data_IF_622178122831
#
_entry.id   IF_622178122831
#
_cell.length_a   1.000
_cell.length_b   1.000
_cell.length_c   1.000
_cell.angle_alpha   90.00
_cell.angle_beta   90.00
_cell.angle_gamma   90.00
#
_symmetry.space_group_name_H-M   'P 1'
#
loop_
_entity.id
_entity.type
_entity.pdbx_description
1 polymer ?
#
# COMPACT_ATOMS: atom_id res chain seq x y z
N UNK A 1 -27.78 -26.62 -22.96
CA UNK A 1 -27.36 -25.07 -22.83
C UNK A 1 -26.65 -24.12 -21.30
N UNK A 2 -25.56 -24.34 -21.05
CA UNK A 2 -25.11 -23.68 -20.37
C UNK A 2 -23.07 -23.84 -20.67
N UNK A 3 -22.71 -22.42 -20.82
CA UNK A 3 -21.60 -21.86 -20.73
C UNK A 3 -20.53 -22.12 -19.83
N UNK A 4 -19.28 -22.08 -19.37
CA UNK A 4 -18.37 -22.62 -18.49
C UNK A 4 -18.29 -20.85 -18.47
N UNK A 5 -18.76 -20.33 -17.31
CA UNK A 5 -18.17 -18.70 -16.87
C UNK A 5 -17.23 -19.34 -16.03
N UNK A 6 -15.96 -18.57 -16.89
CA UNK A 6 -14.73 -18.38 -15.79
C UNK A 6 -14.36 -19.31 -14.71
N UNK A 7 -13.33 -20.16 -15.02
CA UNK A 7 -12.37 -21.05 -13.74
C UNK A 7 -13.16 -21.04 -12.07
N UNK A 8 -13.50 -22.10 -11.57
CA UNK A 8 -13.90 -22.18 -10.70
C UNK A 8 -12.69 -23.20 -10.53
N UNK A 9 -12.25 -23.28 -9.28
CA UNK A 9 -11.46 -24.03 -8.67
C UNK A 9 -11.48 -25.22 -8.72
N UNK A 10 -13.05 -25.64 -8.31
CA UNK A 10 -14.04 -27.00 -7.82
C UNK A 10 -13.89 -27.77 -9.82
N UNK A 11 -13.84 -27.21 -10.84
CA UNK A 11 -13.29 -27.23 -11.78
C UNK A 11 -12.20 -28.03 -12.10
N UNK A 12 -11.00 -27.42 -11.73
CA UNK A 12 -9.72 -27.67 -11.69
C UNK A 12 -9.20 -28.61 -10.97
N UNK A 13 -9.68 -28.64 -10.11
CA UNK A 13 -9.12 -29.46 -9.02
C UNK A 13 -10.21 -31.22 -8.67
N UNK A 14 -11.16 -30.92 -9.88
CA UNK A 14 -11.86 -32.25 -9.87
C UNK A 14 -11.17 -33.45 -11.14
N UNK A 15 -10.06 -32.41 -11.93
CA UNK A 15 -9.36 -33.19 -13.06
C UNK A 15 -8.32 -33.97 -12.51
N UNK A 16 -7.86 -33.80 -11.06
CA UNK A 16 -6.71 -34.59 -10.64
C UNK A 16 -7.08 -35.15 -9.06
N UNK A 17 -6.63 -36.21 -9.38
CA UNK A 17 -6.56 -36.94 -7.88
C UNK A 17 -5.58 -36.52 -6.66
N UNK A 18 -6.50 -36.22 -5.35
CA UNK A 18 -5.66 -35.28 -4.80
C UNK A 18 -5.62 -35.90 -3.08
N UNK A 19 -4.97 -36.17 -2.51
CA UNK A 19 -4.99 -36.95 -0.93
C UNK A 19 -4.29 -36.07 0.16
N UNK A 20 -4.79 -36.10 1.11
CA UNK A 20 -4.82 -35.04 1.93
C UNK A 20 -3.56 -35.53 3.22
N UNK A 21 -2.46 -35.08 2.83
CA UNK A 21 -1.61 -35.71 3.72
C UNK A 21 -0.89 -34.61 4.50
N UNK A 22 -0.94 -34.62 5.80
CA UNK A 22 -0.80 -33.42 6.76
C UNK A 22 0.88 -33.68 7.08
N UNK A 23 1.49 -32.51 6.17
CA UNK A 23 2.98 -32.45 6.33
C UNK A 23 3.48 -31.89 7.51
N UNK A 24 3.95 -32.33 8.34
CA UNK A 24 4.76 -31.70 10.21
C UNK A 24 5.64 -30.78 9.55
N UNK A 25 5.61 -29.24 10.02
CA UNK A 25 6.59 -28.50 9.71
C UNK A 25 7.88 -28.81 9.73
N UNK A 26 8.69 -29.65 9.90
CA UNK A 26 9.62 -30.52 10.09
C UNK A 26 10.68 -30.99 8.11
N UNK A 27 8.93 -31.56 7.48
CA UNK A 27 9.46 -32.02 6.44
C UNK A 27 8.14 -31.18 5.37
N UNK A 28 8.12 -29.58 5.81
CA UNK A 28 7.82 -28.67 5.01
C UNK A 28 8.31 -27.63 4.65
N UNK A 29 9.74 -28.24 5.16
CA UNK A 29 11.50 -26.81 4.71
C UNK A 29 10.63 -25.96 3.45
N UNK A 30 10.46 -26.88 2.53
CA UNK A 30 10.46 -26.32 0.90
C UNK A 30 9.54 -25.18 1.05
N UNK A 31 8.35 -25.43 1.38
CA UNK A 31 6.98 -25.08 1.41
C UNK A 31 6.80 -23.10 1.98
N UNK A 32 7.42 -23.86 3.27
CA UNK A 32 7.65 -22.53 4.12
C UNK A 32 9.04 -21.91 3.99
N UNK A 33 10.13 -21.82 3.37
CA UNK A 33 11.16 -21.52 2.78
C UNK A 33 10.66 -20.59 1.74
N UNK A 34 9.62 -21.10 0.55
CA UNK A 34 9.19 -20.07 -0.11
C UNK A 34 7.86 -19.14 0.39
N UNK A 35 7.30 -19.89 1.10
CA UNK A 35 6.04 -19.20 1.24
C UNK A 35 7.26 -17.60 1.90
N UNK A 36 8.02 -17.78 2.72
CA UNK A 36 9.10 -16.87 3.47
C UNK A 36 9.03 -16.20 3.14
N UNK A 37 9.91 -16.45 1.57
CA UNK A 37 10.68 -15.61 0.53
C UNK A 37 9.47 -14.73 0.18
N UNK A 38 8.26 -15.21 -0.09
CA UNK A 38 6.88 -14.48 -0.84
C UNK A 38 6.89 -13.69 0.24
N UNK A 39 6.61 -13.43 1.62
CA UNK A 39 6.32 -12.70 2.25
C UNK A 39 7.17 -11.71 2.74
N UNK A 40 8.66 -11.75 2.52
CA UNK A 40 9.93 -11.05 2.51
C UNK A 40 9.38 -10.27 0.97
N UNK A 41 9.19 -10.73 -0.01
CA UNK A 41 9.69 -10.02 -0.72
C UNK A 41 8.31 -9.16 -1.18
N UNK A 42 7.34 -9.32 -0.70
CA UNK A 42 6.16 -8.24 -0.71
C UNK A 42 6.28 -7.24 0.24
N UNK A 43 6.93 -7.42 1.48
CA UNK A 43 7.03 -6.56 2.35
C UNK A 43 8.05 -5.22 2.10
N UNK A 44 8.94 -5.90 1.39
CA UNK A 44 9.85 -5.14 0.45
C UNK A 44 9.56 -4.13 -0.44
N UNK A 45 8.54 -5.03 -0.97
CA UNK A 45 7.43 -3.93 -2.47
C UNK A 45 6.95 -3.03 -1.60
N UNK A 46 5.76 -3.12 -0.61
CA UNK A 46 5.16 -2.24 0.29
C UNK A 46 6.30 -1.32 0.39
N UNK A 47 7.19 -1.58 1.61
CA UNK A 47 8.40 -0.63 2.41
C UNK A 47 8.81 0.38 0.92
N UNK A 48 9.00 -0.14 -0.32
CA UNK A 48 9.28 1.07 -1.20
C UNK A 48 8.56 1.98 -1.72
N UNK A 49 7.31 1.48 -2.47
CA UNK A 49 6.39 1.91 -2.48
C UNK A 49 5.91 3.49 -1.70
N UNK A 50 6.27 2.88 -0.34
CA UNK A 50 5.64 4.00 1.33
C UNK A 50 6.98 4.51 0.80
N UNK A 51 8.09 4.33 0.61
CA UNK A 51 9.26 5.46 0.85
C UNK A 51 9.04 6.29 -0.54
N UNK A 52 9.26 5.67 -1.82
CA UNK A 52 8.82 6.57 -2.88
C UNK A 52 7.76 7.66 -2.68
N UNK A 53 6.55 7.40 -1.88
CA UNK A 53 5.17 7.61 -1.67
C UNK A 53 6.03 9.58 -1.12
N UNK A 54 6.70 8.96 0.12
CA UNK A 54 7.33 10.08 1.41
C UNK A 54 7.76 10.90 0.53
N UNK A 55 8.77 10.39 -0.40
CA UNK A 55 9.97 11.29 -0.78
C UNK A 55 8.83 12.34 -1.69
N UNK A 56 8.07 11.78 -2.83
CA UNK A 56 6.84 12.48 -3.11
C UNK A 56 6.10 13.89 -2.55
N UNK A 57 6.19 13.51 -1.66
CA UNK A 57 5.18 14.12 -0.97
C UNK A 57 6.35 15.56 -0.46
N UNK A 58 7.42 15.16 0.06
CA UNK A 58 8.82 15.58 0.60
C UNK A 58 9.48 16.91 -0.74
N UNK A 59 9.43 16.37 -2.00
CA UNK A 59 9.60 17.45 -2.84
C UNK A 59 8.41 17.71 -3.12
N UNK A 60 7.00 17.45 -3.25
CA UNK A 60 6.41 18.74 -3.77
C UNK A 60 6.16 19.78 -2.42
N UNK A 61 6.28 19.81 -1.08
CA UNK A 61 6.49 20.08 0.30
C UNK A 61 7.15 21.28 -0.10
N UNK A 62 8.29 21.12 -0.88
CA UNK A 62 9.38 22.23 -1.25
C UNK A 62 9.05 23.04 -1.75
N UNK A 63 7.72 23.07 -2.86
CA UNK A 63 7.79 23.98 -3.93
C UNK A 63 6.00 24.58 -3.25
N UNK A 64 5.73 24.10 -2.20
CA UNK A 64 4.19 24.72 -1.63
C UNK A 64 4.73 25.73 -1.10
N UNK A 65 4.34 26.74 -0.84
CA UNK A 65 4.15 27.95 -0.23
C UNK A 65 3.42 28.18 1.09
N UNK A 66 2.31 27.51 0.99
CA UNK A 66 1.92 27.20 2.31
C UNK A 66 1.98 25.84 3.07
N UNK A 67 2.68 25.29 2.50
CA UNK A 67 3.68 24.08 3.52
C UNK A 67 4.12 24.66 4.30
N UNK A 68 5.22 25.50 3.66
CA UNK A 68 6.42 26.03 4.36
C UNK A 68 5.94 27.02 5.75
N UNK A 69 4.89 27.93 5.23
CA UNK A 69 3.95 29.14 6.28
C UNK A 69 3.56 28.03 7.21
N UNK A 70 3.18 26.84 7.07
CA UNK A 70 2.68 25.72 8.09
C UNK A 70 3.82 25.09 8.88
N UNK A 71 5.28 25.02 8.32
CA UNK A 71 5.67 24.31 9.49
C UNK A 71 6.99 25.34 10.14
N UNK A 72 6.78 26.79 9.59
CA UNK A 72 6.81 27.83 10.24
C UNK A 72 5.78 27.74 11.66
N UNK A 73 5.12 27.98 11.45
CA UNK A 73 4.17 28.11 12.22
C UNK A 73 4.07 26.86 13.52
N UNK A 74 4.31 25.69 12.87
CA UNK A 74 4.78 24.31 13.93
C UNK A 74 5.82 24.93 14.45
N UNK A 75 7.06 25.46 13.93
CA UNK A 75 8.29 25.48 14.50
C UNK A 75 8.05 26.66 15.95
N UNK A 76 7.18 27.20 15.36
CA UNK A 76 7.15 28.67 16.43
C UNK A 76 6.06 28.44 17.47
N UNK A 77 5.68 26.97 17.66
CA UNK A 77 5.10 26.93 18.88
C UNK A 77 3.40 27.09 18.83
N UNK A 78 2.92 27.96 17.43
CA UNK A 78 1.50 28.46 17.27
C UNK A 78 0.84 27.14 17.16
N UNK A 79 1.15 25.90 16.35
CA UNK A 79 0.29 25.01 16.08
C UNK A 79 0.88 23.52 16.59
N UNK A 80 -0.07 23.25 17.96
CA UNK A 80 0.86 22.37 18.53
C UNK A 80 0.17 20.89 17.92
N UNK A 81 -0.67 20.78 16.96
CA UNK A 81 -1.35 19.67 16.69
C UNK A 81 -0.51 19.25 16.01
N UNK A 82 0.60 19.26 14.94
CA UNK A 82 1.51 18.30 13.93
C UNK A 82 2.52 18.89 14.59
N UNK A 83 3.97 17.93 14.20
CA UNK A 83 5.09 17.59 14.59
C UNK A 83 5.66 17.48 13.32
N UNK A 84 7.15 17.98 13.78
CA UNK A 84 8.11 17.86 11.82
C UNK A 84 8.87 17.21 12.18
N UNK A 85 8.90 15.43 10.97
CA UNK A 85 9.81 14.43 10.83
C UNK A 85 10.11 14.30 9.91
N UNK A 86 11.76 13.88 9.45
CA UNK A 86 12.01 13.70 8.44
C UNK A 86 11.83 14.98 7.52
N UNK A 87 11.51 15.91 7.63
CA UNK A 87 11.23 17.41 6.66
C UNK A 87 9.82 17.19 6.34
N UNK A 88 8.65 16.43 7.04
CA UNK A 88 7.22 15.85 7.04
C UNK A 88 6.40 16.53 7.84
N UNK A 89 5.25 16.83 7.89
CA UNK A 89 4.56 17.04 8.83
C UNK A 89 3.40 16.24 9.19
N UNK A 90 3.86 15.81 10.49
CA UNK A 90 3.16 14.85 11.23
C UNK A 90 1.94 15.41 12.00
N UNK A 91 0.61 14.32 11.87
CA UNK A 91 -0.50 14.43 12.52
C UNK A 91 -0.76 13.41 13.88
N UNK A 92 -1.38 13.78 14.69
CA UNK A 92 -2.06 12.81 15.45
C UNK A 92 -2.41 11.47 14.87
N UNK A 93 -1.87 10.63 15.49
CA UNK A 93 -2.31 9.12 14.91
C UNK A 93 -1.40 8.59 13.33
N UNK A 94 -0.28 9.09 13.29
CA UNK A 94 0.69 8.79 12.16
C UNK A 94 0.64 9.16 10.86
N UNK A 95 -0.76 10.13 10.98
CA UNK A 95 -0.86 10.48 8.93
C UNK A 95 0.05 11.70 9.23
N UNK A 96 0.50 11.71 7.83
CA UNK A 96 1.28 12.56 6.92
C UNK A 96 0.36 13.97 6.38
N UNK A 97 0.82 15.15 6.37
CA UNK A 97 -0.01 16.03 6.08
C UNK A 97 0.65 15.89 4.25
N UNK A 98 -0.41 15.90 4.12
CA UNK A 98 0.01 16.00 1.98
C UNK A 98 -0.30 17.92 1.28
N UNK A 99 0.56 18.09 0.94
CA UNK A 99 0.64 19.51 0.29
C UNK A 99 -0.61 19.56 -0.56
N UNK A 100 -0.67 20.77 -1.38
CA UNK A 100 -1.81 21.13 -1.88
C UNK A 100 -1.68 20.81 -3.53
N UNK A 101 -1.62 19.98 -4.09
CA UNK A 101 -1.57 20.22 -5.53
C UNK A 101 -1.64 18.51 -6.34
N UNK A 102 -0.77 18.26 -7.43
CA UNK A 102 -1.20 17.23 -8.47
C UNK A 102 -1.58 15.49 -7.54
N UNK A 103 -0.14 15.52 -6.12
CA UNK A 103 -0.68 14.32 -5.20
C UNK A 103 -1.52 14.24 -4.96
N UNK A 104 -2.28 14.97 -4.38
CA UNK A 104 -3.85 15.11 -3.22
C UNK A 104 -4.57 14.60 -4.40
N UNK A 105 -4.41 15.15 -5.85
CA UNK A 105 -5.55 14.40 -6.80
C UNK A 105 -5.50 13.30 -7.30
N UNK A 106 -3.69 12.75 -7.65
CA UNK A 106 -3.35 11.51 -7.92
C UNK A 106 -3.66 10.47 -6.83
N UNK A 107 -3.60 10.82 -5.44
CA UNK A 107 -4.06 10.02 -4.62
C UNK A 107 -5.58 10.04 -4.08
N UNK A 108 -6.22 10.84 -4.49
CA UNK A 108 -7.51 11.00 -4.57
C UNK A 108 -7.82 10.15 -5.56
N UNK A 109 -7.61 10.15 -6.92
CA UNK A 109 -7.85 8.90 -8.05
C UNK A 109 -7.37 7.67 -7.62
N UNK A 110 -6.18 7.41 -7.38
CA UNK A 110 -6.08 5.95 -6.63
C UNK A 110 -6.68 5.04 -5.83
N UNK A 111 -7.51 6.52 -4.95
CA UNK A 111 -8.45 5.70 -3.68
C UNK A 111 -9.82 5.47 -4.33
N UNK A 112 -10.05 6.25 -5.41
CA UNK A 112 -11.42 6.54 -5.99
C UNK A 112 -11.60 5.27 -7.18
N UNK A 113 -10.48 4.90 -8.15
CA UNK A 113 -9.98 4.53 -9.17
C UNK A 113 -9.98 2.69 -7.88
N UNK A 114 -10.75 2.11 -7.93
CA UNK A 114 -10.98 0.62 -7.52
C UNK A 114 -10.90 0.09 -8.80
N UNK A 115 -9.47 -0.66 -8.98
CA UNK A 115 -9.56 -1.66 -10.22
C UNK A 115 -10.38 -2.46 -10.46
N UNK A 116 -11.30 -2.85 -9.37
CA UNK A 116 -12.25 -4.04 -8.99
C UNK A 116 -13.52 -3.35 -9.17
N UNK A 117 -14.04 -2.30 -9.22
CA UNK A 117 -15.40 -1.37 -9.87
C UNK A 117 -15.54 -1.46 -11.37
N UNK A 118 -15.41 -2.73 -11.85
CA UNK A 118 -16.48 -3.12 -13.17
C UNK A 118 -16.30 -2.23 -14.11
N UNK A 119 -15.15 -2.54 -14.95
CA UNK A 119 -15.32 -2.03 -16.54
C UNK A 119 -15.94 -3.68 -16.85
N UNK A 120 -17.52 -2.47 -17.31
CA UNK A 120 -18.02 -3.29 -18.07
C UNK A 120 -19.19 -2.58 -18.95
N UNK A 121 -19.14 -2.27 -19.91
CA UNK A 121 -20.02 -1.46 -20.63
C UNK A 121 -19.39 -1.92 -22.10
#
# INVERSE_FOLDING_TARGET
>A
KAVPKTGSLAGVLGEFDFEWVHRPGKHNDVADALSRKLVEEYVAALTVVESDFLDQIRESSKTDASYLKLVEQVKSGLIRKYWLDSGLLYAKGGRVFVPTGTLRRRLLRETHDPQWAGSRN
#
